data_IF_960796955682
#
_entry.id   IF_960796955682
#
_cell.length_a   1.000
_cell.length_b   1.000
_cell.length_c   1.000
_cell.angle_alpha   90.00
_cell.angle_beta   90.00
_cell.angle_gamma   90.00
#
_symmetry.space_group_name_H-M   'P 1'
#
loop_
_entity.id
_entity.type
_entity.pdbx_description
1 polymer ?
#
# COMPACT_ATOMS: atom_id res chain seq x y z
N UNK A 1 5.55 -32.66 -9.20
CA UNK A 1 4.79 -31.18 -8.24
C UNK A 1 3.82 -30.51 -9.09
N UNK A 2 2.64 -30.55 -8.41
CA UNK A 2 1.68 -29.72 -9.28
C UNK A 2 1.78 -28.51 -9.49
N UNK A 3 1.85 -28.24 -11.06
CA UNK A 3 1.82 -27.08 -11.48
C UNK A 3 1.00 -25.82 -10.48
N UNK A 4 -0.36 -25.95 -10.16
CA UNK A 4 -0.78 -24.93 -9.78
C UNK A 4 -0.82 -24.99 -8.19
N UNK A 5 0.27 -25.50 -7.81
CA UNK A 5 0.81 -25.32 -6.80
C UNK A 5 1.95 -24.12 -6.90
N UNK A 6 2.94 -24.56 -7.85
CA UNK A 6 4.52 -23.49 -8.23
C UNK A 6 3.35 -22.56 -8.53
N UNK A 7 2.50 -22.02 -9.36
CA UNK A 7 1.98 -21.07 -9.92
C UNK A 7 1.81 -20.34 -8.61
N UNK A 8 0.81 -20.90 -7.58
CA UNK A 8 0.26 -20.05 -6.68
C UNK A 8 1.51 -19.53 -5.64
N UNK A 9 2.95 -20.24 -5.59
CA UNK A 9 3.96 -20.25 -4.41
C UNK A 9 3.95 -18.84 -5.00
N UNK A 10 4.73 -18.34 -6.59
CA UNK A 10 5.16 -17.70 -7.36
C UNK A 10 4.11 -16.62 -7.02
N UNK A 11 3.03 -16.62 -7.42
CA UNK A 11 2.04 -15.03 -7.14
C UNK A 11 2.57 -14.74 -5.48
N UNK A 12 1.75 -15.70 -4.72
CA UNK A 12 2.47 -14.88 -3.18
C UNK A 12 3.73 -14.56 -2.85
N UNK A 13 4.61 -14.95 -3.76
CA UNK A 13 6.26 -14.38 -3.61
C UNK A 13 6.21 -12.76 -4.11
N UNK A 14 5.50 -12.39 -5.24
CA UNK A 14 5.36 -11.63 -5.86
C UNK A 14 4.60 -10.54 -5.26
N UNK A 15 3.17 -11.00 -4.71
CA UNK A 15 2.72 -10.07 -4.26
C UNK A 15 3.16 -9.79 -2.73
N UNK A 16 3.83 -10.54 -1.98
CA UNK A 16 4.80 -10.22 -0.67
C UNK A 16 5.85 -9.57 -0.97
N UNK A 17 7.02 -9.57 -2.00
CA UNK A 17 7.82 -8.74 -2.64
C UNK A 17 7.60 -7.23 -2.65
N UNK A 18 6.20 -6.84 -3.54
CA UNK A 18 5.92 -6.17 -3.74
C UNK A 18 5.07 -5.51 -2.70
N UNK A 19 4.52 -5.41 -1.77
CA UNK A 19 4.24 -5.50 -0.40
C UNK A 19 5.20 -4.53 0.40
N UNK A 20 6.54 -5.31 0.23
CA UNK A 20 8.17 -4.91 1.01
C UNK A 20 8.45 -3.98 0.23
N UNK A 21 8.82 -3.88 -0.76
CA UNK A 21 8.44 -2.52 -1.84
C UNK A 21 8.03 -1.58 -1.27
N UNK A 22 6.54 -1.64 -1.19
CA UNK A 22 5.97 -0.57 -0.99
C UNK A 22 6.26 -0.23 0.31
N UNK A 23 6.45 -0.99 0.90
CA UNK A 23 6.84 -0.68 2.37
C UNK A 23 8.12 0.09 2.63
N UNK A 24 9.08 -0.30 2.06
CA UNK A 24 9.96 0.36 1.84
C UNK A 24 10.42 1.97 0.99
N UNK A 25 9.37 1.88 0.09
CA UNK A 25 9.24 2.65 -0.83
C UNK A 25 8.48 4.08 0.16
N UNK A 26 7.73 4.15 1.18
CA UNK A 26 6.62 4.71 1.42
C UNK A 26 7.40 5.22 2.54
N UNK A 27 8.22 4.20 3.44
CA UNK A 27 8.90 4.53 4.94
C UNK A 27 9.93 5.63 4.21
N UNK A 28 10.93 5.34 3.06
CA UNK A 28 12.27 5.91 2.78
C UNK A 28 11.58 7.17 2.17
N UNK A 29 10.61 7.28 1.56
CA UNK A 29 10.06 8.79 1.06
C UNK A 29 9.70 9.56 2.17
N UNK A 30 9.04 9.08 2.91
CA UNK A 30 8.18 9.34 4.52
C UNK A 30 9.63 10.41 4.64
N UNK A 31 10.56 9.60 4.88
CA UNK A 31 11.95 10.13 5.90
C UNK A 31 12.48 10.98 5.18
N UNK A 32 12.54 10.89 4.00
CA UNK A 32 13.34 11.96 2.89
C UNK A 32 12.45 13.22 2.87
N UNK A 33 10.90 13.22 3.22
CA UNK A 33 10.55 14.39 3.25
C UNK A 33 10.09 15.08 4.48
N UNK A 34 10.42 14.26 5.90
CA UNK A 34 10.47 15.02 7.03
C UNK A 34 11.79 15.89 7.19
N UNK A 35 12.88 16.50 6.24
CA UNK A 35 13.90 16.93 6.34
C UNK A 35 13.34 18.22 5.40
N UNK A 36 12.39 18.17 4.59
CA UNK A 36 12.14 18.73 3.45
C UNK A 36 10.81 19.62 3.39
N UNK A 37 9.52 19.29 4.54
CA UNK A 37 8.48 19.58 4.43
C UNK A 37 8.23 20.77 5.09
N UNK A 38 7.97 21.82 4.34
CA UNK A 38 7.62 23.67 4.68
C UNK A 38 6.11 23.81 4.90
N UNK A 39 5.36 23.15 4.62
CA UNK A 39 3.91 23.31 4.49
C UNK A 39 2.77 22.65 5.16
N UNK A 40 1.54 22.85 5.32
CA UNK A 40 1.01 22.16 6.10
C UNK A 40 0.50 20.63 5.61
N UNK A 41 -0.03 20.97 3.97
CA UNK A 41 -0.04 19.78 3.28
C UNK A 41 0.77 18.60 3.11
N UNK A 42 2.22 18.76 3.05
CA UNK A 42 3.93 18.07 3.08
C UNK A 42 3.41 17.49 4.05
N UNK A 43 3.29 18.01 5.46
CA UNK A 43 3.26 17.36 6.33
C UNK A 43 2.26 16.01 6.52
N UNK A 44 0.86 16.88 6.21
CA UNK A 44 0.04 15.45 6.34
C UNK A 44 0.00 14.39 5.53
N UNK A 45 0.82 14.67 3.66
CA UNK A 45 0.89 13.62 3.08
C UNK A 45 2.22 12.61 3.77
N UNK A 46 3.66 13.49 4.39
CA UNK A 46 4.52 12.36 5.01
C UNK A 46 3.97 11.46 5.83
N UNK A 47 3.22 11.82 7.01
CA UNK A 47 2.59 11.05 7.93
C UNK A 47 1.89 9.79 7.24
N UNK A 48 0.80 10.42 6.23
CA UNK A 48 -0.21 9.44 5.99
C UNK A 48 0.85 8.66 4.57
N UNK A 49 1.79 8.91 4.32
CA UNK A 49 2.70 8.26 3.79
C UNK A 49 3.57 7.02 4.81
N UNK A 50 3.89 7.70 5.54
CA UNK A 50 4.74 6.49 6.59
C UNK A 50 3.87 5.63 7.18
N UNK A 51 2.49 6.04 7.76
CA UNK A 51 1.43 5.30 7.72
C UNK A 51 1.22 4.28 6.98
N UNK A 52 1.31 4.35 5.47
CA UNK A 52 0.86 3.59 4.40
C UNK A 52 2.15 2.47 4.07
N UNK A 53 3.03 3.35 4.72
CA UNK A 53 4.80 2.16 4.64
C UNK A 53 4.02 1.00 5.90
N UNK A 54 3.85 0.98 7.24
CA UNK A 54 3.59 0.67 8.51
C UNK A 54 2.89 -0.31 7.95
N UNK A 55 1.29 0.21 7.68
CA UNK A 55 -0.05 -0.86 7.30
C UNK A 55 0.48 -1.43 5.81
N UNK A 56 1.35 -1.67 4.39
CA UNK A 56 1.82 -2.16 4.29
C UNK A 56 2.16 -3.80 4.44
N UNK A 57 3.58 -2.98 5.62
CA UNK A 57 4.45 -4.32 6.25
C UNK A 57 3.23 -5.29 7.08
N UNK A 58 2.31 -4.33 8.11
CA UNK A 58 1.47 -5.51 8.68
C UNK A 58 0.56 -6.02 7.96
N UNK A 59 0.18 -5.36 6.48
CA UNK A 59 -1.13 -6.55 5.61
C UNK A 59 -0.02 -7.77 5.28
N UNK A 60 1.17 -8.01 5.43
CA UNK A 60 1.80 -9.20 4.84
C UNK A 60 2.16 -9.60 6.31
N UNK A 61 2.21 -8.75 7.62
CA UNK A 61 2.14 -9.44 8.87
C UNK A 61 0.97 -10.63 9.48
N UNK A 62 -0.47 -9.85 8.37
CA UNK A 62 -1.48 -10.70 8.79
C UNK A 62 -1.88 -12.27 8.25
N UNK A 63 -1.00 -11.84 7.12
CA UNK A 63 -0.84 -13.48 6.58
C UNK A 63 -0.61 -14.43 7.10
N UNK A 64 0.81 -14.22 7.78
CA UNK A 64 1.13 -15.30 8.91
C UNK A 64 1.08 -15.38 10.03
N UNK A 65 1.22 -14.11 11.23
CA UNK A 65 0.52 -14.06 12.62
C UNK A 65 -0.78 -13.43 13.26
N UNK A 66 -1.43 -12.68 12.18
CA UNK A 66 -2.19 -11.54 13.01
C UNK A 66 -3.72 -11.47 12.06
N UNK A 67 -4.25 -13.03 11.56
CA UNK A 67 -5.78 -13.50 11.34
C UNK A 67 -6.69 -12.62 11.88
N UNK A 68 -6.14 -12.52 13.30
CA UNK A 68 -7.79 -12.06 13.71
C UNK A 68 -8.07 -10.24 13.32
N UNK A 69 -6.83 -9.41 13.04
CA UNK A 69 -7.15 -8.23 12.69
C UNK A 69 -6.79 -8.18 11.09
N UNK A 70 -6.85 -9.01 10.58
CA UNK A 70 -6.83 -8.88 8.74
C UNK A 70 -7.45 -8.05 8.22
N UNK A 71 -8.69 -8.33 8.78
CA UNK A 71 -9.81 -7.39 7.97
C UNK A 71 -9.73 -5.60 8.10
N UNK A 72 -9.36 -5.51 9.47
CA UNK A 72 -9.08 -3.91 9.80
C UNK A 72 -8.04 -3.39 8.98
N UNK A 73 -7.06 -4.33 8.88
CA UNK A 73 -5.19 -3.95 9.03
C UNK A 73 -5.77 -3.65 7.30
N UNK A 74 -6.30 -4.66 6.66
CA UNK A 74 -6.23 -4.34 5.12
C UNK A 74 -7.03 -3.14 4.80
N UNK A 75 -8.61 -3.09 5.57
CA UNK A 75 -9.31 -1.98 5.15
C UNK A 75 -8.76 -0.45 5.55
N UNK A 76 -7.92 -0.32 6.68
CA UNK A 76 -6.86 0.98 6.89
C UNK A 76 -5.41 1.05 5.90
N UNK A 77 -5.10 0.40 5.42
CA UNK A 77 -4.08 0.14 4.77
C UNK A 77 -4.44 0.37 3.01
N UNK A 78 -5.69 0.16 2.54
CA UNK A 78 -6.40 0.67 1.34
C UNK A 78 -6.40 2.03 1.38
N UNK A 79 -7.20 2.52 2.21
CA UNK A 79 -7.53 3.74 2.59
C UNK A 79 -5.56 4.87 2.63
N UNK A 80 -5.03 4.12 3.11
CA UNK A 80 -3.67 4.81 3.34
C UNK A 80 -2.95 5.00 2.16
N UNK A 81 -3.49 4.00 1.28
CA UNK A 81 -2.53 4.02 -0.05
C UNK A 81 -3.35 4.99 -0.81
N UNK A 82 -4.73 4.86 -1.23
CA UNK A 82 -5.17 5.26 -2.03
C UNK A 82 -5.10 7.26 -1.22
N UNK A 83 -4.94 7.55 -0.25
CA UNK A 83 -4.63 8.92 0.38
C UNK A 83 -3.32 8.76 0.34
N UNK A 84 -2.43 8.33 0.25
CA UNK A 84 -1.03 8.26 0.04
C UNK A 84 -0.99 9.35 -1.79
N UNK A 85 -1.60 7.69 -2.62
CA UNK A 85 -1.15 8.09 -3.98
C UNK A 85 -1.99 9.70 -4.92
N UNK A 86 -3.17 9.96 -3.85
CA UNK A 86 -4.05 10.96 -4.18
C UNK A 86 -3.43 12.43 -3.50
N UNK A 87 -2.93 12.44 -1.99
CA UNK A 87 -2.29 13.41 -1.96
C UNK A 87 -1.04 13.97 -2.68
N UNK A 88 -0.30 12.83 -2.94
CA UNK A 88 1.37 12.36 -3.70
C UNK A 88 0.83 13.79 -4.97
N UNK A 89 0.06 13.22 -5.57
CA UNK A 89 -0.63 14.18 -6.98
C UNK A 89 -1.04 15.32 -6.74
N UNK A 90 -1.48 15.46 -5.71
CA UNK A 90 -2.09 17.17 -5.32
C UNK A 90 -0.58 18.02 -4.58
N UNK A 91 0.20 17.28 -3.76
CA UNK A 91 1.20 18.38 -2.87
C UNK A 91 2.39 18.47 -3.57
N UNK A 92 2.98 17.54 -5.10
CA UNK A 92 3.95 17.69 -5.79
C UNK A 92 3.84 17.73 -7.06
N UNK A 93 2.67 17.38 -7.28
CA UNK A 93 1.88 17.58 -8.70
C UNK A 93 1.48 19.04 -9.31
N UNK A 94 1.54 19.08 -10.16
CA UNK A 94 0.47 20.29 -10.88
C UNK A 94 -0.68 20.09 -10.44
N UNK A 95 -1.82 21.39 -9.52
CA UNK A 95 -2.99 21.69 -9.02
C UNK A 95 -3.90 21.15 -10.58
N UNK A 96 -4.07 19.58 -10.05
CA UNK A 96 -5.34 19.13 -11.53
C UNK A 96 -5.73 17.79 -10.52
N UNK A 97 -7.00 18.21 -10.16
CA UNK A 97 -7.50 17.44 -9.17
C UNK A 97 -7.98 16.46 -9.57
N UNK A 98 -8.58 16.16 -11.16
CA UNK A 98 -8.38 14.95 -11.73
C UNK A 98 -7.48 13.90 -12.07
N UNK A 99 -5.96 14.16 -12.31
CA UNK A 99 -4.82 13.56 -12.12
C UNK A 99 -4.93 13.24 -10.57
N UNK A 100 -5.16 13.76 -9.20
CA UNK A 100 -5.00 13.08 -8.22
C UNK A 100 -6.33 12.06 -8.19
N UNK A 101 -7.61 12.28 -8.32
CA UNK A 101 -8.81 11.14 -8.54
C UNK A 101 -8.12 10.32 -9.56
N UNK A 102 -7.25 9.92 -10.49
CA UNK A 102 -7.36 8.66 -11.54
C UNK A 102 -5.39 8.46 -10.45
N UNK A 103 -4.88 9.01 -9.70
CA UNK A 103 -3.88 8.60 -9.18
C UNK A 103 -5.27 7.45 -7.70
N UNK A 104 -5.29 7.55 -7.01
CA UNK A 104 -6.43 7.67 -6.10
C UNK A 104 -7.18 6.30 -6.51
N UNK A 105 -7.88 5.74 -7.68
CA UNK A 105 -8.59 5.27 -8.45
C UNK A 105 -7.60 4.47 -9.21
N UNK A 106 -6.62 4.29 -9.39
CA UNK A 106 -5.11 3.19 -9.72
C UNK A 106 -4.99 2.91 -8.40
N UNK A 107 -4.82 3.67 -7.58
CA UNK A 107 -3.83 2.51 -6.20
C UNK A 107 -5.32 1.85 -5.59
N UNK A 108 -6.35 2.30 -5.68
CA UNK A 108 -7.89 0.99 -5.34
C UNK A 108 -8.09 0.23 -6.21
N UNK A 109 -7.70 -0.03 -7.15
CA UNK A 109 -7.55 -0.91 -8.25
C UNK A 109 -6.23 -1.73 -7.95
N UNK A 110 -5.51 -1.45 -7.40
CA UNK A 110 -4.04 -2.57 -7.11
C UNK A 110 -3.96 -2.60 -5.87
N UNK A 111 -4.93 -1.94 -5.31
CA UNK A 111 -5.09 -2.78 -3.69
C UNK A 111 -6.21 -3.80 -3.62
N UNK A 112 -7.20 -3.61 -4.16
CA UNK A 112 -8.29 -4.45 -4.95
C UNK A 112 -7.82 -5.64 -5.56
N UNK A 113 -6.32 -5.92 -6.42
CA UNK A 113 -5.95 -7.26 -7.05
C UNK A 113 -5.23 -7.76 -5.85
N UNK A 114 -4.83 -7.04 -5.12
CA UNK A 114 -3.49 -7.05 -4.41
C UNK A 114 -4.38 -8.33 -3.03
N UNK A 115 -5.45 -7.51 -2.55
CA UNK A 115 -6.21 -7.99 -1.73
C UNK A 115 -7.19 -9.59 -2.53
N UNK A 116 -7.51 -9.66 -3.14
CA UNK A 116 -7.90 -10.70 -3.84
C UNK A 116 -7.19 -11.65 -4.38
N UNK A 117 -6.05 -11.34 -4.61
CA UNK A 117 -5.05 -12.41 -4.25
C UNK A 117 -4.42 -13.09 -3.11
N UNK A 118 -4.21 -11.93 -2.31
CA UNK A 118 -4.18 -12.86 -0.75
C UNK A 118 -5.38 -13.74 -0.27
N UNK A 119 -6.65 -13.23 -0.87
CA UNK A 119 -7.63 -14.01 -0.29
C UNK A 119 -8.05 -15.54 -0.90
N UNK A 120 -7.67 -15.49 -2.43
CA UNK A 120 -7.17 -16.78 -2.59
C UNK A 120 -6.41 -17.72 -2.62
N UNK A 121 -5.17 -16.99 -2.18
CA UNK A 121 -4.00 -18.19 -1.26
C UNK A 121 -4.20 -18.17 -0.43
N UNK A 122 -5.17 -17.54 0.35
CA UNK A 122 -4.87 -18.17 1.96
C UNK A 122 -5.99 -19.06 2.47
N UNK A 123 -6.78 -19.74 1.39
CA UNK A 123 -8.03 -20.28 1.51
C UNK A 123 -7.29 -21.96 1.63
N UNK A 124 -6.70 -22.27 2.60
CA UNK A 124 -6.44 -23.68 3.02
C UNK A 124 -6.50 -24.39 4.73
#
# INVERSE_FOLDING_TARGET
MNLKRIIRWLLLICIILFLLILTWWAIAGGVHQLSHSNTLGQHIETVVQLLCGVLSFLTVSTYFVLKKWASFIRVAWIFSLVLTAGLSALVWGPPMPLIALLFAAVALLAAYIILWGLQRLSVE
#
